data_IF_441079801699
#
_entry.id   IF_441079801699
#
_cell.length_a   1.000
_cell.length_b   1.000
_cell.length_c   1.000
_cell.angle_alpha   90.00
_cell.angle_beta   90.00
_cell.angle_gamma   90.00
#
_symmetry.space_group_name_H-M   'P 1'
#
loop_
_entity.id
_entity.type
_entity.pdbx_description
1 polymer ?
#
# COMPACT_ATOMS: atom_id res chain seq x y z
N UNK A 1 3.14 0.23 8.52
CA UNK A 1 2.13 -0.53 8.21
C UNK A 1 2.04 -0.89 6.98
N UNK A 2 0.99 0.20 5.95
CA UNK A 2 0.47 -0.16 4.95
C UNK A 2 1.31 -0.49 4.23
N UNK A 3 2.70 0.13 3.74
CA UNK A 3 3.63 -0.61 3.15
C UNK A 3 4.15 -2.03 2.78
N UNK A 4 3.82 -2.56 4.41
CA UNK A 4 4.17 -3.39 4.78
C UNK A 4 3.77 -4.69 4.14
N UNK A 5 1.85 -4.59 4.25
CA UNK A 5 1.07 -5.03 3.97
C UNK A 5 1.18 -5.61 2.16
N UNK A 6 1.22 -4.52 1.39
CA UNK A 6 1.62 -4.32 0.38
C UNK A 6 2.74 -5.74 -0.10
N UNK A 7 3.86 -5.23 0.88
CA UNK A 7 5.15 -6.48 0.38
C UNK A 7 5.07 -7.57 0.57
N UNK A 8 4.33 -8.12 1.63
CA UNK A 8 3.33 -9.75 2.16
C UNK A 8 2.65 -10.09 1.12
N UNK A 9 1.40 -9.20 0.11
CA UNK A 9 0.72 -9.38 -0.48
C UNK A 9 1.95 -9.83 -1.67
N UNK A 10 3.09 -10.03 -1.89
CA UNK A 10 3.55 -9.92 -3.12
C UNK A 10 3.78 -8.61 -4.40
N UNK A 11 3.30 -7.39 -3.70
CA UNK A 11 3.13 -6.64 -4.51
C UNK A 11 4.33 -6.18 -4.29
N UNK A 12 4.55 -5.13 -5.85
CA UNK A 12 5.77 -4.18 -5.79
C UNK A 12 5.16 -2.67 -5.85
N UNK A 13 5.74 -1.95 -4.67
CA UNK A 13 4.68 -1.01 -4.34
C UNK A 13 5.55 0.09 -4.65
N UNK A 14 5.37 1.72 -5.05
CA UNK A 14 5.40 2.80 -5.34
C UNK A 14 4.88 3.63 -4.50
N UNK A 15 5.24 4.39 -3.45
CA UNK A 15 4.97 5.28 -2.80
C UNK A 15 5.38 6.45 -3.15
N UNK A 16 4.45 7.63 -3.07
CA UNK A 16 4.70 8.72 -3.24
C UNK A 16 4.99 10.01 -2.47
N UNK A 17 6.18 10.69 -2.21
CA UNK A 17 6.69 11.78 -1.05
C UNK A 17 7.67 12.51 -1.66
N UNK A 18 7.46 13.48 -1.28
CA UNK A 18 8.32 14.68 -2.22
C UNK A 18 8.98 14.98 -0.10
N UNK A 19 8.76 14.53 0.86
CA UNK A 19 9.48 15.25 2.24
C UNK A 19 10.61 14.08 2.13
N UNK A 20 11.83 14.34 2.87
CA UNK A 20 12.95 13.43 3.05
C UNK A 20 12.68 12.43 4.10
N UNK A 21 11.58 13.14 5.02
CA UNK A 21 11.83 12.08 6.72
C UNK A 21 10.88 11.11 6.23
N UNK A 22 9.87 11.31 5.57
CA UNK A 22 8.68 10.33 4.87
C UNK A 22 9.10 9.02 3.37
N UNK A 23 10.51 9.94 2.85
CA UNK A 23 10.85 8.73 2.39
C UNK A 23 11.74 7.71 2.70
N UNK A 24 12.75 8.07 3.55
CA UNK A 24 13.46 7.50 4.73
C UNK A 24 12.04 6.55 5.59
N UNK A 25 11.30 7.36 6.10
CA UNK A 25 10.21 6.30 6.67
C UNK A 25 9.33 5.20 5.83
N UNK A 26 9.30 5.33 4.71
CA UNK A 26 8.51 4.50 3.72
C UNK A 26 9.34 3.23 3.56
N UNK A 27 10.86 3.51 3.47
CA UNK A 27 11.58 2.33 3.34
C UNK A 27 12.04 1.86 4.62
N UNK A 28 11.82 2.27 5.82
CA UNK A 28 11.65 1.36 7.34
C UNK A 28 10.69 0.68 7.48
N UNK A 29 10.32 -0.76 6.83
CA UNK A 29 9.70 -1.32 6.62
C UNK A 29 9.60 -2.72 6.33
N UNK A 30 11.46 -3.10 6.71
CA UNK A 30 11.54 -4.40 6.24
C UNK A 30 12.39 -4.95 7.55
N UNK A 31 12.01 -4.59 8.49
CA UNK A 31 12.83 -5.12 9.85
C UNK A 31 11.13 -5.79 11.01
N UNK A 32 10.06 -5.75 10.55
CA UNK A 32 9.23 -6.28 10.93
C UNK A 32 8.03 -6.87 9.95
N UNK A 33 7.25 -7.58 10.71
CA UNK A 33 6.34 -8.76 9.91
C UNK A 33 4.82 -8.80 10.23
N UNK A 34 3.43 -8.33 9.50
CA UNK A 34 2.66 -8.38 10.59
C UNK A 34 2.07 -9.84 10.29
N UNK A 35 1.42 -10.12 11.51
CA UNK A 35 0.87 -11.35 11.63
C UNK A 35 -0.41 -11.75 10.62
N UNK A 36 -0.98 -12.88 10.78
CA UNK A 36 -2.09 -13.41 9.62
C UNK A 36 -3.27 -12.63 10.16
N UNK A 37 -3.25 -12.40 11.50
CA UNK A 37 -4.91 -11.92 11.59
C UNK A 37 -5.36 -9.81 11.29
N UNK A 38 -3.69 -9.11 11.74
CA UNK A 38 -3.41 -8.06 11.13
C UNK A 38 -3.60 -8.37 9.70
N UNK A 39 -2.74 -8.93 8.91
CA UNK A 39 -2.66 -9.00 7.23
C UNK A 39 -4.32 -9.11 6.82
N UNK A 40 -5.33 -10.20 7.33
CA UNK A 40 -6.70 -10.43 7.56
C UNK A 40 -7.78 -8.95 7.46
N UNK A 41 -6.90 -8.82 8.75
CA UNK A 41 -7.72 -6.76 9.16
C UNK A 41 -7.75 -5.98 7.94
N UNK A 42 -6.60 -5.47 7.83
CA UNK A 42 -6.13 -5.08 6.40
C UNK A 42 -6.98 -5.22 4.92
N UNK A 43 -6.97 -6.41 5.12
CA UNK A 43 -7.45 -6.93 3.82
C UNK A 43 -9.23 -6.88 3.89
N UNK A 44 -9.71 -6.78 4.81
CA UNK A 44 -11.21 -6.72 5.46
C UNK A 44 -11.71 -5.22 4.88
N UNK A 45 -10.51 -4.40 5.05
CA UNK A 45 -11.22 -3.00 4.29
C UNK A 45 -11.84 -2.59 2.71
N UNK A 46 -11.08 -3.84 2.11
CA UNK A 46 -11.46 -3.49 0.81
C UNK A 46 -13.22 -2.99 0.24
N UNK A 47 -13.54 -1.85 -0.56
CA UNK A 47 -14.23 -1.53 -0.43
C UNK A 47 -14.67 -1.49 -2.18
N UNK A 48 -13.74 -1.97 -2.90
CA UNK A 48 -13.69 -1.38 -4.61
C UNK A 48 -13.91 -0.23 -4.93
N UNK A 49 -13.95 0.92 -3.96
CA UNK A 49 -13.80 2.12 -4.26
C UNK A 49 -12.28 2.34 -4.75
N UNK A 50 -12.77 3.43 -6.59
CA UNK A 50 -11.52 3.69 -7.20
C UNK A 50 -10.97 5.27 -6.70
N UNK A 51 -9.94 5.49 -5.95
CA UNK A 51 -9.76 7.23 -6.01
C UNK A 51 -8.74 7.59 -7.24
N UNK A 52 -8.26 7.14 -7.82
CA UNK A 52 -7.94 7.30 -9.32
C UNK A 52 -9.34 7.63 -10.69
N UNK A 53 -8.81 8.01 -11.61
CA UNK A 53 -9.94 7.62 -12.77
C UNK A 53 -10.64 6.11 -13.33
N UNK A 54 -11.24 6.13 -14.14
CA UNK A 54 -11.38 4.69 -14.49
C UNK A 54 -10.59 4.52 -16.03
N UNK A 55 -9.49 3.19 -15.74
CA UNK A 55 -8.73 3.41 -17.07
C UNK A 55 -9.59 2.85 -18.15
N UNK A 56 -10.76 2.89 -18.31
CA UNK A 56 -11.40 2.55 -19.15
C UNK A 56 -12.24 4.09 -20.63
N UNK A 57 -12.46 5.09 -18.93
CA UNK A 57 -12.64 6.53 -19.63
C UNK A 57 -11.68 7.72 -19.57
N UNK A 58 -10.59 6.54 -19.26
CA UNK A 58 -9.73 8.16 -19.18
C UNK A 58 -9.12 7.98 -20.77
N UNK A 59 -9.08 9.07 -21.61
CA UNK A 59 -8.80 9.76 -22.48
C UNK A 59 -9.38 9.04 -23.59
N UNK A 60 -10.78 8.53 -23.50
CA UNK A 60 -11.90 8.44 -24.28
C UNK A 60 -12.36 9.82 -25.03
#
# INVERSE_FOLDING_TARGET
MVLRWHLQLGNVVIPKSATPARVRENFEVFDFELADDDMAAVTALDTGTRVGPNPDELGA
#
